data_IF_524980666949
#
_entry.id   IF_524980666949
#
_cell.length_a   1.000
_cell.length_b   1.000
_cell.length_c   1.000
_cell.angle_alpha   90.00
_cell.angle_beta   90.00
_cell.angle_gamma   90.00
#
_symmetry.space_group_name_H-M   'P 1'
#
loop_
_entity.id
_entity.type
_entity.pdbx_description
1 polymer ?
#
# COMPACT_ATOMS: atom_id res chain seq x y z
N UNK A 1 36.70 3.17 28.38
CA UNK A 1 36.96 2.92 26.91
C UNK A 1 36.73 3.44 26.03
N UNK A 2 37.41 4.23 24.53
CA UNK A 2 37.91 5.19 24.41
C UNK A 2 37.15 4.65 23.01
N UNK A 3 35.72 5.62 22.19
CA UNK A 3 35.39 5.52 21.18
C UNK A 3 36.60 5.48 19.82
N UNK A 4 36.68 4.20 19.10
CA UNK A 4 37.44 4.95 18.14
C UNK A 4 36.75 5.60 17.07
N UNK A 5 37.10 6.76 16.82
CA UNK A 5 35.86 7.64 15.51
C UNK A 5 36.63 6.71 14.07
N UNK A 6 36.12 6.67 13.23
CA UNK A 6 35.59 6.30 11.96
C UNK A 6 36.29 7.25 11.06
N UNK A 7 37.34 7.03 10.36
CA UNK A 7 37.59 7.48 9.33
C UNK A 7 36.56 7.43 7.88
N UNK A 8 36.49 8.65 7.41
CA UNK A 8 35.72 8.93 6.67
C UNK A 8 36.13 9.50 5.51
N UNK A 9 36.32 8.94 3.98
CA UNK A 9 37.55 9.65 3.34
C UNK A 9 36.51 9.97 1.79
N UNK A 10 37.14 10.97 1.73
CA UNK A 10 36.31 12.16 0.44
C UNK A 10 36.44 11.76 -0.69
N UNK A 11 36.59 10.59 -1.18
CA UNK A 11 36.56 9.43 -2.26
C UNK A 11 35.57 8.26 -1.98
N UNK A 12 35.04 8.70 -0.87
CA UNK A 12 34.19 7.14 -0.74
C UNK A 12 32.78 7.75 -1.59
N UNK A 13 32.27 6.96 -2.88
CA UNK A 13 31.02 7.80 -3.64
C UNK A 13 29.80 6.71 -2.73
N UNK A 14 30.34 5.98 -1.72
CA UNK A 14 29.04 5.16 -0.60
C UNK A 14 28.63 3.70 -1.66
N UNK A 15 30.04 3.09 -2.65
CA UNK A 15 29.65 2.52 -3.99
C UNK A 15 30.11 0.85 -3.38
N UNK A 16 29.54 0.62 -2.94
CA UNK A 16 29.99 -1.28 -2.74
C UNK A 16 31.07 -1.44 -3.68
N UNK A 17 31.99 -1.88 -4.21
CA UNK A 17 32.53 -2.01 -5.18
C UNK A 17 32.77 -3.81 -4.80
N UNK A 18 33.09 -4.40 -3.59
CA UNK A 18 32.56 -6.00 -3.67
C UNK A 18 31.74 -6.37 -2.42
N UNK A 19 30.95 -6.80 -2.56
CA UNK A 19 30.26 -7.37 -1.24
C UNK A 19 30.79 -8.57 -0.93
N UNK A 20 31.42 -8.53 0.75
CA UNK A 20 32.06 -9.30 1.28
C UNK A 20 31.55 -9.44 2.97
N UNK A 21 29.86 -9.68 2.80
CA UNK A 21 29.23 -9.87 4.05
C UNK A 21 28.93 -11.45 3.84
N UNK A 22 29.81 -11.91 4.87
CA UNK A 22 29.95 -13.68 5.26
C UNK A 22 28.24 -13.74 6.53
N UNK A 23 27.34 -14.83 5.55
CA UNK A 23 26.57 -15.56 5.94
C UNK A 23 27.27 -15.78 7.89
N UNK A 24 26.32 -15.13 8.98
CA UNK A 24 26.45 -15.26 10.46
C UNK A 24 27.26 -13.79 11.13
N UNK A 25 27.60 -12.67 10.48
CA UNK A 25 28.50 -11.80 11.26
C UNK A 25 27.68 -10.56 11.29
N UNK A 26 27.58 -10.03 12.34
CA UNK A 26 26.09 -8.91 13.11
C UNK A 26 26.01 -7.73 11.99
N UNK A 27 25.29 -7.93 11.14
CA UNK A 27 24.55 -6.80 10.23
C UNK A 27 24.76 -5.61 10.76
N UNK A 28 24.95 -5.00 12.08
CA UNK A 28 24.51 -3.46 12.25
C UNK A 28 25.32 -2.26 11.62
N UNK A 29 26.60 -2.35 10.74
CA UNK A 29 27.12 -1.17 10.40
C UNK A 29 26.80 -0.91 8.69
N UNK A 30 26.03 -2.39 8.05
CA UNK A 30 25.54 -2.35 6.99
C UNK A 30 24.18 -1.27 6.51
N UNK A 31 23.59 -1.24 7.28
CA UNK A 31 21.78 -1.07 7.92
C UNK A 31 21.26 0.26 6.87
N UNK A 32 22.26 1.06 5.95
CA UNK A 32 21.73 2.59 5.64
C UNK A 32 21.63 2.14 4.26
N UNK A 33 22.08 1.19 3.68
CA UNK A 33 22.22 0.77 2.04
C UNK A 33 20.77 -0.11 1.47
N UNK A 34 20.46 -1.29 2.59
CA UNK A 34 19.65 -1.82 2.27
C UNK A 34 18.16 -1.39 2.38
N UNK A 35 17.95 -0.74 3.32
CA UNK A 35 16.51 -0.06 3.33
C UNK A 35 16.48 1.01 2.28
N UNK A 36 16.93 1.69 1.90
CA UNK A 36 17.20 2.07 0.35
C UNK A 36 16.82 1.21 -0.48
N UNK A 37 17.69 -0.09 -0.92
CA UNK A 37 17.01 -1.16 -1.75
C UNK A 37 15.73 -1.64 -1.72
N UNK A 38 15.33 -2.32 -0.49
CA UNK A 38 14.03 -2.68 0.20
C UNK A 38 12.77 -1.61 -0.33
N UNK A 39 13.27 0.01 -0.34
CA UNK A 39 12.38 0.65 -0.53
C UNK A 39 12.05 0.94 -2.46
N UNK A 40 13.22 1.10 -2.73
CA UNK A 40 13.32 0.75 -4.17
C UNK A 40 12.52 -0.21 -4.93
N UNK A 41 12.77 -1.55 -4.37
CA UNK A 41 11.83 -3.00 -4.93
C UNK A 41 10.57 -2.70 -4.51
N UNK A 42 9.92 -2.33 -3.12
CA UNK A 42 8.23 -1.68 -2.96
C UNK A 42 7.82 -0.76 -4.05
N UNK A 43 8.61 0.10 -4.70
CA UNK A 43 8.24 0.94 -5.75
C UNK A 43 8.20 0.47 -6.41
N UNK A 44 8.83 -0.89 -7.25
CA UNK A 44 8.87 -1.83 -8.45
C UNK A 44 7.80 -2.61 -8.35
N UNK A 45 7.27 -2.78 -7.56
CA UNK A 45 5.61 -3.64 -7.48
C UNK A 45 4.46 -2.94 -7.15
N UNK A 46 4.61 -1.56 -7.05
CA UNK A 46 3.40 -1.02 -7.51
C UNK A 46 2.54 -1.06 -8.72
N UNK A 47 2.18 -1.60 -8.97
CA UNK A 47 1.38 -2.18 -10.42
C UNK A 47 1.13 -1.14 -11.34
N UNK A 48 2.13 -0.46 -12.22
CA UNK A 48 2.12 0.84 -12.78
C UNK A 48 0.55 1.06 -13.81
N UNK A 49 -0.86 1.17 -12.94
CA UNK A 49 -2.16 0.89 -13.87
C UNK A 49 -2.29 2.02 -13.99
N UNK A 50 -2.76 1.83 -15.49
CA UNK A 50 -2.90 3.10 -16.16
C UNK A 50 -4.19 4.01 -15.58
N UNK A 51 -4.18 5.69 -15.67
CA UNK A 51 -4.98 6.33 -15.05
C UNK A 51 -6.40 6.03 -15.67
N UNK A 52 -6.27 5.31 -17.00
CA UNK A 52 -8.24 5.20 -17.32
C UNK A 52 -8.16 3.72 -16.78
N UNK A 53 -7.61 2.79 -16.81
CA UNK A 53 -7.68 1.63 -15.98
C UNK A 53 -8.21 1.91 -14.15
N UNK A 54 -7.47 2.67 -13.87
CA UNK A 54 -7.81 2.64 -12.45
C UNK A 54 -9.60 3.57 -12.36
N UNK A 55 -9.89 4.73 -13.71
CA UNK A 55 -11.42 5.08 -13.64
C UNK A 55 -11.93 4.00 -14.01
N UNK A 56 -12.13 3.20 -14.69
CA UNK A 56 -13.10 1.81 -15.08
C UNK A 56 -13.62 0.73 -13.78
N UNK A 57 -12.63 0.31 -12.94
CA UNK A 57 -12.07 0.06 -12.20
C UNK A 57 -13.47 0.73 -10.90
N UNK A 58 -12.71 1.59 -10.77
CA UNK A 58 -13.67 2.75 -9.89
C UNK A 58 -15.19 3.32 -9.99
N UNK A 59 -15.48 2.84 -11.54
CA UNK A 59 -16.50 2.84 -12.13
C UNK A 59 -17.48 1.77 -11.76
N UNK A 60 -17.07 0.80 -12.12
CA UNK A 60 -17.44 -0.39 -11.97
C UNK A 60 -18.00 -0.54 -10.13
N UNK A 61 -16.76 -0.24 -9.48
CA UNK A 61 -17.33 -0.33 -7.63
C UNK A 61 -18.46 0.48 -7.56
N UNK A 62 -18.35 1.59 -8.06
CA UNK A 62 -19.25 2.70 -7.70
C UNK A 62 -20.96 1.75 -8.38
N UNK A 63 -20.66 1.28 -9.32
CA UNK A 63 -21.95 1.27 -10.04
C UNK A 63 -22.47 -0.11 -9.05
N UNK A 64 -22.00 -0.90 -8.75
CA UNK A 64 -22.22 -1.91 -7.72
C UNK A 64 -22.54 -1.64 -6.11
N UNK A 65 -21.93 -0.64 -5.83
CA UNK A 65 -22.55 -0.09 -4.70
C UNK A 65 -23.89 0.66 -4.72
N UNK A 66 -24.11 1.86 -5.96
CA UNK A 66 -25.34 2.12 -6.18
C UNK A 66 -26.43 1.15 -6.42
N UNK A 67 -26.43 0.04 -7.11
CA UNK A 67 -27.09 -1.12 -7.37
C UNK A 67 -27.79 -1.45 -6.12
N UNK A 68 -26.83 -1.75 -5.00
CA UNK A 68 -26.87 -2.53 -3.92
C UNK A 68 -27.67 -1.86 -2.98
N UNK A 69 -27.41 -0.30 -2.81
CA UNK A 69 -28.02 1.04 -1.98
C UNK A 69 -29.69 0.73 -2.67
N UNK A 70 -29.95 1.01 -4.09
CA UNK A 70 -30.91 1.04 -4.81
C UNK A 70 -31.87 -0.04 -3.89
N UNK A 71 -31.67 -1.34 -4.24
CA UNK A 71 -31.72 -2.86 -3.82
C UNK A 71 -32.51 -2.55 -2.42
N UNK A 72 -31.53 -2.42 -1.47
CA UNK A 72 -31.83 -1.89 0.27
C UNK A 72 -33.17 -0.78 0.27
N UNK A 73 -33.00 -0.10 -0.41
CA UNK A 73 -33.48 1.11 -0.07
C UNK A 73 -34.95 0.75 -0.81
N UNK A 74 -35.50 -0.23 -1.96
CA UNK A 74 -36.41 -0.49 -2.01
C UNK A 74 -37.35 -1.37 -1.52
N UNK A 75 -36.15 -1.65 -0.77
CA UNK A 75 -37.13 -2.73 0.43
C UNK A 75 -37.20 -2.69 1.55
N UNK A 76 -36.51 -1.50 2.05
CA UNK A 76 -37.42 -0.54 3.24
C UNK A 76 -38.12 0.38 2.83
N UNK A 77 -38.11 0.73 1.56
CA UNK A 77 -39.24 1.64 1.10
C UNK A 77 -40.60 0.92 1.09
N UNK A 78 -40.62 -0.71 0.41
CA UNK A 78 -41.64 -1.37 0.53
C UNK A 78 -41.77 -1.34 1.69
N UNK A 79 -41.52 -1.81 2.66
CA UNK A 79 -41.13 -2.54 4.24
C UNK A 79 -42.29 -0.96 4.77
N UNK A 80 -42.13 0.20 4.71
CA UNK A 80 -42.20 0.70 4.99
C UNK A 80 -44.34 1.11 4.70
N UNK A 81 -43.41 1.25 3.66
CA UNK A 81 -45.30 1.30 2.40
C UNK A 81 -46.25 -0.21 3.03
N UNK A 82 -45.95 -1.00 3.49
CA UNK A 82 -46.82 -2.33 4.01
C UNK A 82 -46.79 -1.92 5.05
N UNK A 83 -46.24 -0.68 6.10
CA UNK A 83 -46.55 -0.68 7.68
C UNK A 83 -47.36 0.31 7.51
N UNK A 84 -47.37 1.25 6.54
CA UNK A 84 -48.40 2.79 6.54
C UNK A 84 -49.78 2.05 5.99
N UNK A 85 -49.76 1.14 4.77
CA UNK A 85 -50.75 0.60 3.94
C UNK A 85 -52.11 -0.52 4.58
N UNK A 86 -50.75 -1.36 5.14
CA UNK A 86 -51.51 -2.34 5.80
C UNK A 86 -51.58 -2.84 7.06
N UNK A 87 -50.44 -2.35 7.87
CA UNK A 87 -50.56 -2.32 9.21
C UNK A 87 -51.06 -1.34 9.86
N UNK A 88 -51.27 -0.09 9.73
CA UNK A 88 -51.75 0.90 10.57
C UNK A 88 -53.18 1.59 9.64
N UNK A 89 -53.60 0.53 9.41
CA UNK A 89 -55.06 0.77 8.55
C UNK A 89 -55.89 0.39 10.06
#
# INVERSE_FOLDING_TARGET
>A
MAKKKRREYDDDDGRVIADMSVAGMPRRVLRRNDEIQFKEKRKKTALDIDKREKKSIIKGVLLAYAVLGLVLFAAVALFLLFCTKIWFR
#
